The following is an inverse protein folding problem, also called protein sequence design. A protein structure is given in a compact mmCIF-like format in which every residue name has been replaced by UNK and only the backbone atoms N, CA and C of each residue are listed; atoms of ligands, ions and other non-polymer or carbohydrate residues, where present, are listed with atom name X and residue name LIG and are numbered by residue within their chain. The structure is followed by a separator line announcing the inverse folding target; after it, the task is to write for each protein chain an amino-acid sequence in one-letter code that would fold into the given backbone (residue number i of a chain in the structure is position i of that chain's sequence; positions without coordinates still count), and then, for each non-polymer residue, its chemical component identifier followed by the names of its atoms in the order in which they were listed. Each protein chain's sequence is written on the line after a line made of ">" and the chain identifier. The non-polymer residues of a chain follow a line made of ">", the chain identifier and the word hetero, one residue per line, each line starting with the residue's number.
data_IF_002273226101
#
_entry.id   IF_002273226101
#
_cell.length_a   1.000
_cell.length_b   1.000
_cell.length_c   1.000
_cell.angle_alpha   90.00
_cell.angle_beta   90.00
_cell.angle_gamma   90.00
#
_symmetry.space_group_name_H-M   'P 1'
#
loop_
_entity.id
_entity.type
_entity.pdbx_description
1 polymer ?
#
# COMPACT_ATOMS: atom_id res chain seq x y z
N UNK A 1 -45.77 23.84 -5.62
CA UNK A 1 -44.54 24.60 -4.19
C UNK A 1 -43.11 24.80 -4.44
N UNK A 2 -42.91 25.59 -4.06
CA UNK A 2 -41.04 25.75 -4.35
C UNK A 2 -40.57 25.22 -3.11
N UNK A 3 -39.32 24.64 -4.21
CA UNK A 3 -38.51 23.44 -3.45
C UNK A 3 -37.71 24.32 -1.91
N UNK A 4 -37.60 25.62 -2.14
CA UNK A 4 -36.84 25.77 -1.08
C UNK A 4 -37.77 26.56 0.54
N UNK A 5 -38.88 26.99 0.44
CA UNK A 5 -39.95 27.04 1.32
C UNK A 5 -40.54 26.26 2.08
N UNK A 6 -40.32 24.58 1.21
CA UNK A 6 -40.78 23.17 1.74
C UNK A 6 -39.14 22.85 2.50
N UNK A 7 -38.20 22.95 2.44
CA UNK A 7 -37.02 22.58 3.16
C UNK A 7 -36.23 23.75 4.07
N UNK A 8 -37.05 24.68 3.79
CA UNK A 8 -36.15 26.03 4.83
C UNK A 8 -35.14 26.25 4.42
N UNK A 9 -34.87 26.26 3.03
CA UNK A 9 -33.07 26.50 2.56
C UNK A 9 -33.03 27.39 1.81
N UNK A 10 -31.73 27.98 2.69
CA UNK A 10 -31.70 29.66 2.18
C UNK A 10 -30.43 30.38 1.79
N UNK A 11 -29.74 28.87 0.95
CA UNK A 11 -28.96 28.99 -0.28
C UNK A 11 -29.26 29.77 -1.77
N UNK A 12 -28.79 31.09 -1.98
CA UNK A 12 -29.22 31.76 -2.60
C UNK A 12 -28.07 31.49 -3.74
N UNK A 13 -27.38 30.74 -3.87
CA UNK A 13 -26.34 30.29 -5.00
C UNK A 13 -27.27 28.96 -5.56
N UNK A 14 -28.20 29.08 -5.27
CA UNK A 14 -28.98 27.77 -5.90
C UNK A 14 -29.66 28.35 -7.08
N UNK A 15 -29.47 28.03 -8.45
CA UNK A 15 -30.32 28.49 -9.11
C UNK A 15 -31.61 28.47 -9.47
N UNK A 16 -32.20 27.09 -8.26
CA UNK A 16 -33.76 26.90 -7.89
C UNK A 16 -34.53 27.39 -6.86
N UNK A 17 -33.24 28.26 -6.08
CA UNK A 17 -33.83 29.29 -5.05
C UNK A 17 -34.72 30.78 -5.56
N UNK A 18 -35.33 31.01 -4.70
CA UNK A 18 -36.22 31.90 -5.87
C UNK A 18 -37.18 31.27 -6.18
N UNK A 19 -37.26 30.55 -7.28
CA UNK A 19 -38.40 30.08 -8.29
C UNK A 19 -39.42 29.58 -7.77
N UNK A 20 -40.91 29.89 -8.69
CA UNK A 20 -41.91 28.98 -7.94
C UNK A 20 -42.47 28.02 -8.67
N UNK A 21 -41.61 27.31 -9.95
CA UNK A 21 -41.98 26.17 -10.49
C UNK A 21 -40.81 25.13 -10.80
N UNK A 22 -39.58 25.91 -11.22
CA UNK A 22 -37.89 25.07 -11.60
C UNK A 22 -37.45 24.25 -10.17
N UNK A 23 -37.79 23.06 -10.65
CA UNK A 23 -37.15 22.35 -9.44
C UNK A 23 -35.94 21.57 -9.71
N UNK A 24 -34.70 21.47 -9.03
CA UNK A 24 -33.86 21.10 -9.08
C UNK A 24 -33.23 19.86 -10.14
N UNK A 25 -34.29 19.10 -10.02
CA UNK A 25 -33.82 18.11 -10.86
C UNK A 25 -34.24 18.04 -12.57
N UNK A 26 -35.13 19.89 -12.91
CA UNK A 26 -35.13 19.41 -14.02
C UNK A 26 -33.95 20.63 -14.41
N UNK A 27 -33.00 21.05 -13.68
CA UNK A 27 -31.89 21.97 -14.34
C UNK A 27 -30.49 21.51 -14.89
N UNK A 28 -29.79 21.41 -15.87
CA UNK A 28 -28.19 21.05 -16.31
C UNK A 28 -27.00 21.42 -15.20
N UNK A 29 -27.90 22.13 -14.22
CA UNK A 29 -26.55 22.70 -13.53
C UNK A 29 -26.77 22.67 -11.91
N UNK A 30 -25.40 22.62 -11.35
CA UNK A 30 -25.25 22.43 -9.82
C UNK A 30 -26.39 22.90 -9.22
N UNK A 31 -26.50 21.66 -8.29
CA UNK A 31 -26.86 21.22 -7.06
C UNK A 31 -26.76 22.01 -5.47
N UNK A 32 -27.61 22.18 -4.77
CA UNK A 32 -27.37 22.76 -3.37
C UNK A 32 -26.16 21.90 -2.49
N UNK A 33 -25.81 20.89 -2.99
CA UNK A 33 -24.47 19.75 -2.12
C UNK A 33 -23.07 20.32 -3.11
N UNK A 34 -23.11 21.24 -3.65
CA UNK A 34 -21.35 21.96 -4.20
C UNK A 34 -21.22 20.78 -5.51
N UNK A 35 -20.54 21.61 -6.42
CA UNK A 35 -20.18 21.06 -7.87
C UNK A 35 -21.01 20.53 -8.89
N UNK A 36 -20.29 20.78 -10.25
CA UNK A 36 -20.87 20.53 -11.63
C UNK A 36 -21.27 18.87 -11.30
N UNK A 37 -22.35 18.65 -10.72
CA UNK A 37 -23.00 17.14 -10.65
C UNK A 37 -23.72 17.03 -11.67
N UNK A 38 -23.95 15.59 -12.25
CA UNK A 38 -24.43 15.14 -13.65
C UNK A 38 -25.77 15.10 -13.06
N UNK A 39 -26.63 14.95 -14.03
CA UNK A 39 -28.20 14.60 -13.61
C UNK A 39 -28.15 12.85 -12.82
N UNK A 40 -27.06 12.38 -13.73
CA UNK A 40 -27.04 10.90 -13.30
C UNK A 40 -27.12 10.32 -11.72
N UNK A 41 -26.19 11.61 -11.50
CA UNK A 41 -25.22 11.74 -10.42
C UNK A 41 -26.55 12.43 -9.13
N UNK A 42 -27.15 13.49 -9.66
CA UNK A 42 -27.94 14.27 -8.36
C UNK A 42 -29.06 12.96 -8.63
N UNK A 43 -29.71 12.89 -9.41
CA UNK A 43 -30.57 11.24 -9.94
C UNK A 43 -30.46 10.21 -8.66
N UNK A 44 -29.37 10.27 -8.62
CA UNK A 44 -29.17 8.70 -7.98
C UNK A 44 -29.11 8.65 -6.69
N UNK A 45 -28.50 9.92 -6.23
CA UNK A 45 -27.91 10.36 -4.72
C UNK A 45 -28.84 11.14 -4.20
N UNK A 46 -29.36 11.87 -4.66
CA UNK A 46 -30.20 12.94 -3.73
C UNK A 46 -31.84 13.34 -4.36
N UNK A 47 -32.20 12.94 -5.55
CA UNK A 47 -33.91 13.08 -6.12
C UNK A 47 -34.38 12.06 -5.23
N UNK A 48 -33.90 10.73 -5.51
CA UNK A 48 -34.54 9.55 -5.10
C UNK A 48 -35.18 9.42 -3.27
N UNK A 49 -34.17 10.49 -2.68
CA UNK A 49 -34.63 10.49 -1.19
C UNK A 49 -34.93 12.14 -0.89
N UNK A 50 -35.85 12.52 -1.85
CA UNK A 50 -36.62 14.25 -1.95
C UNK A 50 -37.81 13.92 -1.77
N UNK A 51 -38.60 14.49 -0.13
CA UNK A 51 -39.83 14.65 -0.36
C UNK A 51 -40.55 15.02 -1.52
N UNK A 52 -40.26 16.32 -1.55
CA UNK A 52 -40.92 16.58 -2.78
C UNK A 52 -40.81 16.39 -4.02
N UNK A 53 -39.57 15.99 -4.37
CA UNK A 53 -39.59 14.70 -5.62
C UNK A 53 -40.87 13.26 -5.60
N UNK A 54 -40.72 12.59 -4.58
CA UNK A 54 -41.78 12.37 -4.46
C UNK A 54 -43.28 12.52 -4.23
N UNK A 55 -43.48 13.32 -3.30
CA UNK A 55 -44.74 13.86 -3.99
C UNK A 55 -44.93 14.26 -5.19
N UNK A 56 -44.08 14.94 -6.14
CA UNK A 56 -44.28 15.22 -7.70
C UNK A 56 -44.41 14.08 -8.78
N UNK A 57 -44.09 13.26 -7.84
CA UNK A 57 -44.04 11.65 -8.88
C UNK A 57 -45.57 10.79 -8.60
N UNK A 58 -45.62 11.22 -7.56
CA UNK A 58 -47.18 10.91 -6.29
C UNK A 58 -48.61 11.78 -7.48
N UNK A 59 -48.40 12.99 -7.49
CA UNK A 59 -49.45 13.72 -8.07
C UNK A 59 -49.52 13.46 -9.78
N UNK A 60 -48.38 13.21 -10.35
CA UNK A 60 -48.21 13.63 -11.61
C UNK A 60 -48.09 12.06 -12.54
N UNK A 61 -47.01 11.14 -11.97
CA UNK A 61 -47.45 9.51 -12.41
C UNK A 61 -48.67 8.94 -11.71
N UNK A 62 -49.61 8.86 -12.33
CA UNK A 62 -50.65 7.53 -12.27
C UNK A 62 -50.14 6.51 -11.73
N UNK A 63 -48.83 6.33 -11.32
CA UNK A 63 -47.97 4.76 -11.03
C UNK A 63 -48.33 4.58 -9.94
N UNK A 64 -48.31 3.47 -9.19
CA UNK A 64 -48.33 2.46 -8.01
C UNK A 64 -47.46 2.95 -7.34
N UNK A 65 -47.32 3.38 -5.89
CA UNK A 65 -46.02 3.80 -5.34
C UNK A 65 -44.86 2.64 -5.14
N UNK A 66 -45.64 1.53 -5.89
CA UNK A 66 -44.60 0.07 -5.74
C UNK A 66 -43.52 0.46 -6.74
N UNK A 67 -44.20 1.28 -8.08
CA UNK A 67 -43.07 1.29 -9.16
C UNK A 67 -41.39 2.29 -8.94
N UNK A 68 -42.16 3.64 -7.62
CA UNK A 68 -40.92 4.11 -7.63
C UNK A 68 -39.94 3.26 -6.47
N UNK A 69 -40.27 2.44 -5.56
CA UNK A 69 -39.58 1.60 -4.70
C UNK A 69 -39.02 0.92 -5.52
N UNK A 70 -39.15 0.17 -6.44
CA UNK A 70 -38.77 -0.48 -7.57
C UNK A 70 -37.54 0.41 -8.13
N UNK A 71 -37.52 1.48 -8.94
CA UNK A 71 -36.89 2.07 -9.50
C UNK A 71 -35.51 2.28 -8.16
N UNK A 72 -36.21 3.09 -7.21
CA UNK A 72 -35.11 3.41 -5.93
C UNK A 72 -34.09 1.81 -5.56
N UNK A 73 -34.60 0.89 -5.33
CA UNK A 73 -33.83 -0.20 -5.33
C UNK A 73 -33.06 -0.91 -6.24
N UNK A 74 -33.37 -0.91 -7.89
CA UNK A 74 -32.87 -0.54 -8.74
C UNK A 74 -31.12 0.23 -8.93
N UNK A 75 -31.78 1.18 -8.52
CA UNK A 75 -30.86 1.98 -8.65
C UNK A 75 -29.82 2.25 -7.19
N UNK A 76 -30.41 1.41 -6.15
CA UNK A 76 -29.08 1.52 -5.11
C UNK A 76 -28.13 -0.23 -5.26
N UNK A 77 -29.44 -1.12 -6.22
CA UNK A 77 -28.55 -1.98 -6.77
C UNK A 77 -27.16 -2.03 -7.70
N UNK A 78 -27.62 -1.16 -8.30
CA UNK A 78 -26.48 -0.48 -9.77
C UNK A 78 -25.70 0.33 -8.79
N UNK A 79 -25.82 1.47 -7.93
CA UNK A 79 -24.82 2.15 -7.34
C UNK A 79 -23.51 0.87 -6.48
N UNK A 80 -24.26 -0.16 -5.92
CA UNK A 80 -23.41 -1.01 -4.85
C UNK A 80 -22.70 -1.91 -6.14
N UNK A 81 -23.44 -2.37 -7.71
CA UNK A 81 -22.78 -2.93 -8.22
C UNK A 81 -21.73 -2.29 -8.81
N UNK A 82 -21.86 -1.11 -8.82
CA UNK A 82 -20.81 -0.05 -9.93
C UNK A 82 -19.41 0.11 -8.61
N UNK A 83 -19.70 0.40 -7.55
CA UNK A 83 -18.70 0.57 -6.51
C UNK A 83 -17.89 -0.87 -6.46
N UNK A 84 -18.45 -1.96 -6.42
CA UNK A 84 -17.68 -3.07 -6.06
C UNK A 84 -16.79 -3.69 -7.38
N UNK A 85 -17.67 -3.11 -8.38
CA UNK A 85 -17.06 -3.22 -9.70
C UNK A 85 -15.48 -2.05 -9.57
N UNK A 86 -15.50 -0.93 -9.22
CA UNK A 86 -14.24 -0.25 -8.51
C UNK A 86 -13.43 -0.82 -7.92
N UNK A 87 -13.84 -1.21 -6.93
CA UNK A 87 -13.25 -1.67 -6.18
C UNK A 87 -12.24 -3.09 -6.48
N UNK A 88 -13.00 -4.15 -7.16
CA UNK A 88 -12.64 -4.85 -7.60
C UNK A 88 -11.16 -4.46 -8.77
N UNK A 89 -11.52 -3.64 -9.55
CA UNK A 89 -10.71 -3.39 -10.15
C UNK A 89 -9.30 -2.57 -9.89
N UNK A 90 -9.45 -1.64 -8.85
CA UNK A 90 -8.57 -1.27 -8.24
C UNK A 90 -7.25 -2.43 -7.53
N UNK A 91 -8.47 -3.60 -7.01
CA UNK A 91 -8.03 -4.63 -6.39
C UNK A 91 -6.70 -5.57 -7.67
N UNK A 92 -7.34 -5.87 -8.55
CA UNK A 92 -6.85 -6.67 -10.11
C UNK A 92 -5.98 -5.69 -10.25
N UNK A 93 -5.49 -4.10 -10.50
CA UNK A 93 -4.98 -3.00 -11.24
C UNK A 93 -3.76 -3.72 -9.56
N UNK A 94 -3.72 -3.44 -8.76
CA UNK A 94 -2.46 -3.70 -7.39
C UNK A 94 -2.15 -4.99 -7.50
N UNK A 95 -2.71 -6.33 -7.73
CA UNK A 95 -2.47 -7.51 -8.04
C UNK A 95 -1.37 -8.04 -9.01
N UNK A 96 -1.84 -7.04 -10.34
CA UNK A 96 -0.85 -7.43 -11.50
C UNK A 96 0.15 -6.47 -11.33
N UNK A 97 0.05 -5.00 -10.56
CA UNK A 97 1.31 -4.23 -10.52
C UNK A 97 2.72 -5.16 -9.44
N UNK A 98 2.07 -5.87 -8.79
CA UNK A 98 2.64 -6.62 -7.79
C UNK A 98 3.25 -7.96 -8.11
N UNK A 99 2.45 -8.59 -9.04
CA UNK A 99 2.89 -9.91 -10.00
C UNK A 99 4.03 -9.70 -10.91
N UNK A 100 3.68 -8.62 -11.66
CA UNK A 100 4.96 -7.89 -12.51
C UNK A 100 6.03 -7.73 -11.86
N UNK A 101 6.27 -7.14 -10.85
CA UNK A 101 7.10 -6.58 -9.76
C UNK A 101 7.73 -8.13 -9.30
N UNK A 102 6.95 -9.13 -8.69
CA UNK A 102 7.75 -10.46 -8.66
C UNK A 102 8.54 -11.49 -9.67
N UNK A 103 7.65 -10.93 -10.88
CA UNK A 103 8.14 -11.30 -12.17
C UNK A 103 9.57 -10.90 -12.50
N UNK A 104 9.79 -9.66 -12.21
CA UNK A 104 10.82 -9.21 -12.82
C UNK A 104 12.24 -9.46 -12.03
N UNK A 105 11.89 -9.57 -10.43
CA UNK A 105 12.59 -9.94 -9.64
C UNK A 105 13.14 -11.43 -10.05
N UNK A 106 12.35 -12.32 -10.15
CA UNK A 106 12.77 -13.77 -10.55
C UNK A 106 13.74 -13.87 -11.86
N UNK A 107 13.31 -13.23 -12.88
CA UNK A 107 14.21 -12.76 -13.66
C UNK A 107 15.27 -12.21 -13.86
N UNK A 108 15.62 -11.12 -13.08
CA UNK A 108 16.72 -10.47 -12.41
C UNK A 108 17.67 -11.66 -11.97
N UNK A 109 17.36 -12.61 -10.86
CA UNK A 109 17.97 -13.66 -10.23
C UNK A 109 17.90 -14.51 -11.14
N UNK A 110 17.49 -15.22 -12.30
CA UNK A 110 17.72 -15.77 -12.81
C UNK A 110 18.59 -15.92 -14.06
N UNK A 111 18.53 -14.44 -14.59
CA UNK A 111 19.57 -14.42 -15.60
C UNK A 111 21.30 -13.82 -14.95
N UNK A 112 21.37 -14.24 -13.63
CA UNK A 112 22.73 -14.10 -13.23
C UNK A 112 23.47 -15.22 -12.68
N UNK A 113 24.37 -15.78 -12.82
CA UNK A 113 24.99 -16.98 -12.74
C UNK A 113 26.32 -16.61 -11.51
N UNK A 114 26.03 -15.53 -10.64
CA UNK A 114 26.65 -14.68 -10.02
C UNK A 114 25.73 -15.05 -8.56
N UNK A 115 26.69 -15.48 -7.31
CA UNK A 115 26.00 -16.13 -6.27
C UNK A 115 25.23 -15.05 -5.52
N UNK A 116 26.57 -14.17 -5.49
CA UNK A 116 26.49 -12.87 -4.47
C UNK A 116 26.01 -11.94 -4.78
N UNK A 117 25.48 -11.64 -6.78
CA UNK A 117 24.67 -11.13 -6.93
C UNK A 117 23.05 -11.24 -7.13
N UNK A 118 22.64 -12.31 -7.35
CA UNK A 118 21.53 -13.03 -6.45
C UNK A 118 21.08 -12.98 -5.01
N UNK A 119 21.85 -12.95 -4.30
CA UNK A 119 21.98 -12.38 -2.78
C UNK A 119 21.45 -11.20 -2.82
N UNK A 120 22.09 -10.63 -2.98
CA UNK A 120 22.42 -8.59 -2.99
C UNK A 120 20.74 -8.41 -3.89
N UNK A 121 19.99 -8.83 -5.20
CA UNK A 121 18.83 -8.78 -5.78
C UNK A 121 17.45 -9.35 -4.01
N UNK A 122 17.95 -10.22 -3.69
CA UNK A 122 16.88 -10.99 -2.43
C UNK A 122 17.14 -10.05 -1.43
N UNK A 123 18.34 -9.16 -1.13
CA UNK A 123 18.33 -8.40 0.32
C UNK A 123 17.41 -7.22 -0.11
N UNK A 124 17.87 -6.41 -1.30
CA UNK A 124 17.62 -5.52 -1.98
C UNK A 124 16.34 -5.28 -2.22
N UNK A 125 15.28 -6.55 -2.70
CA UNK A 125 13.75 -6.56 -2.95
C UNK A 125 13.23 -6.62 -1.35
N UNK A 126 13.89 -7.01 -0.23
CA UNK A 126 13.14 -7.62 0.96
C UNK A 126 13.03 -6.07 1.45
N UNK A 127 14.08 -4.86 1.27
CA UNK A 127 14.27 -3.63 2.12
C UNK A 127 13.51 -2.58 1.49
N UNK A 128 13.46 -2.91 -0.02
CA UNK A 128 12.98 -1.75 -0.89
C UNK A 128 11.55 -1.70 -0.17
N UNK A 129 11.33 -0.50 -0.62
CA UNK A 129 9.70 -0.33 -0.09
C UNK A 129 8.46 -0.61 -0.87
N UNK A 130 9.38 -1.12 -1.45
CA UNK A 130 7.74 -1.42 -2.97
C UNK A 130 7.40 -3.01 -2.99
N UNK A 131 8.03 -3.70 -1.79
CA UNK A 131 8.25 -5.47 -1.55
C UNK A 131 7.64 -5.53 -0.23
N UNK A 132 8.93 -5.60 0.95
CA UNK A 132 8.73 -5.99 1.83
C UNK A 132 8.66 -4.68 2.90
N UNK A 133 9.50 -3.83 2.49
CA UNK A 133 9.81 -2.41 2.78
C UNK A 133 10.23 -2.72 4.31
N UNK A 134 11.37 -3.74 4.53
CA UNK A 134 12.16 -3.75 5.69
C UNK A 134 13.50 -2.93 5.67
N UNK A 135 13.39 -2.14 6.56
CA UNK A 135 14.61 -0.72 6.90
C UNK A 135 15.91 -1.84 6.45
N UNK A 136 16.46 -2.65 6.86
CA UNK A 136 17.41 -3.48 6.75
C UNK A 136 17.33 -5.00 6.73
N UNK A 137 17.79 -5.80 5.80
CA UNK A 137 18.45 -7.14 6.07
C UNK A 137 19.78 -7.97 5.80
N UNK A 138 19.79 -8.76 6.71
CA UNK A 138 21.62 -9.43 6.87
C UNK A 138 21.22 -10.52 6.51
N UNK A 139 22.26 -10.89 5.18
CA UNK A 139 22.40 -12.23 5.44
C UNK A 139 23.16 -13.21 6.06
N UNK A 140 23.48 -14.15 6.66
CA UNK A 140 24.26 -15.31 7.07
C UNK A 140 24.08 -16.81 6.56
N UNK A 141 25.78 -17.16 6.63
CA UNK A 141 25.31 -18.61 5.68
C UNK A 141 26.04 -19.29 6.40
N UNK A 142 25.50 -21.12 6.97
CA UNK A 142 26.19 -21.82 7.05
C UNK A 142 27.73 -21.74 6.78
N UNK A 143 28.91 -22.26 7.23
CA UNK A 143 29.79 -22.94 7.29
C UNK A 143 29.94 -24.15 7.96
N UNK A 144 29.93 -25.21 6.72
CA UNK A 144 29.43 -26.55 7.49
C UNK A 144 31.31 -26.93 7.43
N UNK A 145 32.24 -26.64 7.96
CA UNK A 145 33.60 -27.30 7.74
C UNK A 145 33.73 -26.99 9.16
N UNK A 146 33.33 -25.47 9.17
CA UNK A 146 33.70 -25.14 10.81
C UNK A 146 32.86 -24.80 11.60
N UNK A 147 31.45 -25.47 11.12
CA UNK A 147 30.11 -25.43 12.35
C UNK A 147 30.14 -24.58 12.67
N UNK A 148 29.91 -22.93 11.90
CA UNK A 148 30.22 -21.97 12.24
C UNK A 148 28.71 -21.12 11.43
N UNK A 149 28.08 -20.49 12.06
CA UNK A 149 26.93 -19.32 11.30
C UNK A 149 27.72 -17.66 11.19
N UNK A 150 28.07 -17.68 9.32
CA UNK A 150 28.86 -16.94 9.48
C UNK A 150 28.19 -15.44 8.69
N UNK A 151 28.08 -14.21 8.89
CA UNK A 151 27.43 -13.29 8.18
C UNK A 151 28.01 -12.50 6.92
N UNK A 152 27.71 -12.99 5.67
CA UNK A 152 27.81 -12.41 4.74
C UNK A 152 27.65 -11.60 3.71
N UNK A 153 26.78 -10.96 4.20
CA UNK A 153 25.74 -9.54 3.52
C UNK A 153 25.15 -9.10 4.31
N UNK A 154 24.75 -7.74 3.95
CA UNK A 154 23.87 -6.85 4.56
C UNK A 154 23.44 -5.54 3.64
N UNK A 155 22.07 -4.86 3.44
CA UNK A 155 21.39 -3.64 2.77
C UNK A 155 20.65 -3.48 3.90
N UNK A 156 20.80 -2.21 3.80
CA UNK A 156 19.89 -1.30 4.52
C UNK A 156 21.11 0.16 4.63
N UNK A 157 20.75 1.20 5.22
CA UNK A 157 21.26 2.11 5.98
C UNK A 157 21.50 1.59 7.39
N UNK A 158 22.70 2.40 7.68
CA UNK A 158 23.54 1.98 9.39
C UNK A 158 22.91 2.66 10.55
N UNK A 159 22.01 3.76 9.85
CA UNK A 159 21.79 4.42 11.48
C UNK A 159 20.86 5.31 10.46
N UNK A 160 20.04 6.10 11.23
CA UNK A 160 18.99 7.14 11.53
C UNK A 160 19.31 8.40 9.94
N UNK A 161 20.59 8.74 10.52
CA UNK A 161 21.19 10.15 9.46
C UNK A 161 20.91 9.31 8.00
N UNK A 162 21.66 8.04 7.79
CA UNK A 162 21.79 7.57 6.52
C UNK A 162 20.29 7.55 5.96
N UNK A 163 19.58 6.92 6.76
CA UNK A 163 17.96 6.36 6.36
C UNK A 163 17.31 7.39 5.88
N UNK A 164 17.61 8.68 6.81
CA UNK A 164 16.76 9.99 6.22
C UNK A 164 17.28 10.86 5.04
N UNK A 165 18.88 10.43 4.79
CA UNK A 165 19.60 11.32 3.18
C UNK A 165 18.84 9.85 2.40
N UNK A 166 18.98 8.85 2.43
CA UNK A 166 18.16 7.98 1.41
C UNK A 166 16.67 7.81 1.08
N UNK A 167 16.21 8.11 2.54
CA UNK A 167 14.46 8.74 1.68
C UNK A 167 14.33 9.75 1.27
N UNK A 168 15.62 10.94 1.50
CA UNK A 168 15.14 12.50 0.91
C UNK A 168 15.34 11.92 -0.24
N UNK A 169 16.57 11.10 -1.12
CA UNK A 169 16.66 10.72 -2.00
C UNK A 169 16.00 9.88 -2.99
N UNK A 170 15.05 9.41 -2.40
CA UNK A 170 14.17 8.49 -2.89
C UNK A 170 13.03 9.10 -3.03
N UNK A 171 12.17 9.91 -1.99
CA UNK A 171 11.14 10.90 -2.34
C UNK A 171 10.96 11.70 -3.49
N UNK A 172 12.20 12.02 -4.22
CA UNK A 172 12.87 13.36 -5.56
C UNK A 172 12.30 11.84 -6.47
N UNK A 173 12.68 10.75 -6.52
CA UNK A 173 12.81 10.03 -7.93
C UNK A 173 12.54 8.63 -7.13
N UNK A 174 11.97 8.29 -7.36
CA UNK A 174 11.45 6.26 -6.94
C UNK A 174 11.99 5.55 -7.91
N UNK A 175 12.34 4.98 -7.72
CA UNK A 175 13.59 3.82 -8.29
C UNK A 175 13.16 2.51 -8.46
N UNK A 176 13.00 1.86 -9.76
CA UNK A 176 12.65 0.78 -10.08
C UNK A 176 13.84 -0.90 -9.17
N UNK A 177 13.34 -1.36 -9.00
CA UNK A 177 14.45 -2.40 -8.51
C UNK A 177 15.59 -2.43 -9.93
N UNK A 178 14.98 -2.66 -10.62
CA UNK A 178 16.50 -2.94 -11.64
C UNK A 178 16.87 -1.55 -11.58
N UNK A 179 16.27 -0.27 -11.67
CA UNK A 179 17.63 0.54 -10.97
C UNK A 179 18.50 0.94 -10.28
N UNK A 180 18.02 0.47 -9.28
CA UNK A 180 18.51 -0.41 -8.03
C UNK A 180 19.59 -1.21 -7.76
N UNK A 181 19.47 -2.21 -8.24
CA UNK A 181 20.52 -3.20 -9.08
C UNK A 181 21.54 -2.74 -9.98
N UNK A 182 20.90 -2.37 -10.90
CA UNK A 182 22.21 -1.74 -11.39
C UNK A 182 23.19 -0.28 -11.04
N UNK A 183 22.30 0.42 -10.15
CA UNK A 183 23.18 1.33 -8.87
C UNK A 183 24.54 0.22 -8.56
N UNK A 184 24.01 -0.66 -7.74
CA UNK A 184 24.65 -1.97 -7.04
C UNK A 184 26.11 -2.43 -8.59
N UNK A 185 25.48 -2.47 -9.49
CA UNK A 185 26.35 -3.12 -10.18
C UNK A 185 27.29 -2.04 -11.21
N UNK A 186 26.81 -0.95 -10.62
CA UNK A 186 28.38 0.53 -11.03
C UNK A 186 28.57 0.81 -9.48
N UNK A 187 28.40 0.67 -8.63
CA UNK A 187 29.20 0.33 -7.05
C UNK A 187 29.05 -0.50 -6.15
N UNK A 188 29.48 -1.75 -6.07
CA UNK A 188 28.96 -2.72 -5.26
C UNK A 188 28.89 -2.44 -3.63
N UNK A 189 28.35 -2.68 -2.25
CA UNK A 189 27.54 -3.11 -1.31
C UNK A 189 28.27 -2.98 -0.20
N UNK A 190 30.22 -3.73 -0.88
CA UNK A 190 30.99 -3.00 -0.03
C UNK A 190 32.03 -1.75 -0.03
N UNK A 191 31.23 -1.00 -1.55
CA UNK A 191 31.38 0.64 -1.40
C UNK A 191 30.23 1.29 -0.47
N UNK A 192 29.04 1.25 -1.44
CA UNK A 192 28.11 2.22 -0.65
C UNK A 192 27.71 1.34 0.64
N UNK A 193 27.62 0.08 0.88
CA UNK A 193 27.05 -0.55 2.63
C UNK A 193 28.01 -0.44 3.11
N UNK A 194 29.87 -0.37 3.01
CA UNK A 194 30.39 -0.58 3.19
C UNK A 194 30.56 -1.35 5.20
N UNK A 195 30.27 -0.04 5.66
CA UNK A 195 30.38 -0.20 7.10
C UNK A 195 29.18 -0.83 7.66
N UNK A 196 28.27 -1.27 7.38
CA UNK A 196 27.41 -2.61 8.06
C UNK A 196 28.16 -3.34 7.67
N UNK A 197 28.43 -3.73 6.15
CA UNK A 197 28.65 -4.80 5.18
C UNK A 197 30.37 -5.45 6.46
N UNK A 198 31.41 -4.70 6.87
CA UNK A 198 32.19 -4.81 7.81
C UNK A 198 31.82 -5.52 9.35
N UNK A 199 30.44 -4.97 9.64
CA UNK A 199 30.31 -5.33 11.11
C UNK A 199 29.27 -6.57 10.82
N UNK A 200 28.92 -6.77 9.57
CA UNK A 200 28.00 -8.38 9.65
C UNK A 200 29.31 -9.52 9.17
N UNK A 201 30.17 -9.02 8.17
CA UNK A 201 31.09 -10.37 7.88
C UNK A 201 31.86 -10.12 9.27
N UNK A 202 32.03 -9.50 10.48
CA UNK A 202 33.07 -9.53 11.25
C UNK A 202 32.31 -11.25 12.57
N UNK A 203 30.67 -10.84 11.88
CA UNK A 203 30.13 -12.12 13.05
C UNK A 203 30.03 -13.10 12.64
N UNK A 204 30.53 -14.49 13.67
CA UNK A 204 30.62 -15.61 13.25
C UNK A 204 30.24 -16.32 14.75
N UNK A 205 28.90 -17.24 14.50
CA UNK A 205 28.44 -17.72 15.95
C UNK A 205 28.86 -19.01 15.70
N UNK A 206 29.00 -20.34 16.65
CA UNK A 206 29.29 -21.45 16.58
C UNK A 206 27.65 -21.71 16.63
N UNK A 207 27.81 -23.37 16.04
CA UNK A 207 26.05 -23.66 15.63
C UNK A 207 25.37 -23.95 16.97
N UNK A 208 26.49 -24.89 17.21
CA UNK A 208 26.41 -25.36 19.13
C UNK A 208 25.24 -24.66 20.24
N UNK A 209 25.54 -23.39 19.53
CA UNK A 209 25.38 -21.90 20.51
C UNK A 209 23.96 -21.53 20.33
N UNK A 210 23.22 -22.62 21.09
CA UNK A 210 21.49 -22.06 20.86
C UNK A 210 20.87 -21.67 21.64
N UNK A 211 21.61 -20.08 22.41
CA UNK A 211 20.90 -19.25 22.97
C UNK A 211 20.67 -18.00 22.12
N UNK A 212 21.08 -17.62 20.79
CA UNK A 212 21.32 -16.52 19.89
C UNK A 212 19.66 -17.36 18.80
N UNK A 213 18.89 -16.27 18.84
CA UNK A 213 18.13 -16.77 18.08
C UNK A 213 18.67 -16.88 16.11
N UNK A 214 19.60 -16.12 16.11
CA UNK A 214 20.14 -16.50 14.33
C UNK A 214 20.46 -17.79 14.47
N UNK A 215 20.79 -18.60 15.16
CA UNK A 215 21.37 -20.10 15.01
C UNK A 215 19.97 -21.25 15.64
N UNK A 216 19.48 -20.99 16.28
CA UNK A 216 17.70 -21.55 16.72
C UNK A 216 16.94 -21.45 15.46
N UNK A 217 17.11 -20.40 14.28
CA UNK A 217 16.15 -20.12 13.41
C UNK A 217 16.88 -21.24 12.49
N UNK A 218 18.29 -21.48 12.44
CA UNK A 218 18.59 -22.71 11.45
C UNK A 218 17.77 -24.07 12.08
N UNK A 219 18.56 -24.39 13.49
CA UNK A 219 18.09 -25.79 14.16
C UNK A 219 16.44 -25.69 14.02
N UNK A 220 15.95 -25.29 14.52
CA UNK A 220 14.48 -24.76 14.63
C UNK A 220 13.53 -25.20 13.17
N UNK A 221 14.16 -24.45 12.03
CA UNK A 221 13.87 -24.40 10.67
C UNK A 221 12.26 -23.57 10.54
N UNK A 222 12.58 -22.67 11.56
CA UNK A 222 11.60 -21.57 12.17
C UNK A 222 11.86 -19.99 12.07
N UNK A 223 11.11 -19.19 11.43
CA UNK A 223 10.84 -17.87 11.50
C UNK A 223 10.84 -17.24 13.03
N UNK A 224 11.51 -16.52 13.41
CA UNK A 224 11.20 -15.87 14.72
C UNK A 224 10.70 -14.07 14.53
N UNK A 225 9.77 -13.84 14.77
CA UNK A 225 9.77 -12.51 14.55
C UNK A 225 8.67 -11.59 15.79
N UNK A 226 9.04 -10.68 15.96
CA UNK A 226 8.22 -9.67 16.63
C UNK A 226 9.38 -10.13 18.37
N UNK A 227 10.13 -10.24 18.47
CA UNK A 227 10.79 -10.74 19.69
C UNK A 227 10.93 -10.15 20.63
N UNK A 228 10.37 -9.70 21.67
CA UNK A 228 10.52 -8.76 23.00
C UNK A 228 12.53 -8.96 22.99
N UNK A 229 13.26 -7.60 23.27
CA UNK A 229 14.44 -7.35 24.03
C UNK A 229 14.39 -8.05 24.84
N UNK A 230 14.03 -8.18 26.04
CA UNK A 230 13.73 -8.99 27.08
C UNK A 230 14.03 -10.21 27.17
N UNK A 231 13.45 -10.66 25.93
CA UNK A 231 13.07 -12.48 25.64
C UNK A 231 14.87 -12.80 24.71
N UNK A 232 15.32 -11.54 24.36
CA UNK A 232 16.67 -11.84 23.80
C UNK A 232 17.97 -12.52 24.39
N UNK A 233 18.75 -13.35 24.55
CA UNK A 233 20.15 -13.94 25.01
C UNK A 233 20.76 -12.27 25.32
N UNK A 234 21.81 -12.60 25.90
CA UNK A 234 23.09 -11.37 26.35
C UNK A 234 23.38 -10.97 24.86
N UNK A 235 23.96 -12.53 24.29
CA UNK A 235 24.29 -11.82 22.83
C UNK A 235 23.62 -11.87 21.85
N UNK A 236 22.13 -11.68 21.66
CA UNK A 236 21.43 -11.28 20.80
C UNK A 236 21.67 -9.20 21.13
N UNK A 237 21.17 -9.35 22.27
CA UNK A 237 21.14 -7.80 22.87
C UNK A 237 22.58 -7.18 22.17
N UNK A 238 23.65 -7.97 22.85
CA UNK A 238 24.95 -7.25 22.09
C UNK A 238 25.16 -7.05 20.99
N UNK A 239 24.13 -7.88 19.64
CA UNK A 239 24.13 -7.76 18.39
C UNK A 239 23.54 -6.83 17.85
N UNK A 240 22.29 -6.70 18.51
CA UNK A 240 21.48 -5.67 17.97
C UNK A 240 22.17 -3.96 18.50
N UNK A 241 22.99 -4.11 19.45
CA UNK A 241 24.01 -3.01 20.03
C UNK A 241 24.69 -2.70 18.73
N UNK A 242 25.43 -3.50 17.78
CA UNK A 242 26.61 -3.75 16.95
C UNK A 242 25.78 -2.92 15.62
N UNK A 243 24.18 -3.57 15.52
CA UNK A 243 23.65 -3.21 14.70
C UNK A 243 22.75 -2.17 14.26
N UNK A 244 23.15 -1.24 15.61
CA UNK A 244 21.84 -0.23 15.59
C UNK A 244 20.34 -0.33 15.27
#
# INVERSE_FOLDING_TARGET
>A
MSCWKVRDCRQTECEGYGRKMDFCWFSNSSCDRGGDISFKERFSKYCLECDLFSRYLEEKISGPVEVLNLIRDIVGRINRCDATLEDAYFRLQHLSEKLSQLYELSDLMLSSLNVDRVLYIILTAVTSGQALGLNRAFLFIVDDEEKRLKGKMAVGPIDLNEASRIWSELSSRPMSIQEIVEEYEKRPPTEQNRAINEIIQGISIPLDQTDSVLTRSIIEKASFNNIKVEECSERDRELMGKLG
#
